data_IF_108885228869
#
_entry.id   IF_108885228869
#
_cell.length_a   1.000
_cell.length_b   1.000
_cell.length_c   1.000
_cell.angle_alpha   90.00
_cell.angle_beta   90.00
_cell.angle_gamma   90.00
#
_symmetry.space_group_name_H-M   'P 1'
#
loop_
_entity.id
_entity.type
_entity.pdbx_description
1 polymer ?
#
# COMPACT_ATOMS: atom_id res chain seq x y z
N UNK A 1 -21.10 -0.85 2.77
CA UNK A 1 -19.52 -0.31 2.67
C UNK A 1 -18.98 -1.21 1.48
N UNK A 2 -18.38 -0.26 1.03
CA UNK A 2 -17.77 -0.93 -0.76
C UNK A 2 -16.24 -1.54 -0.22
N UNK A 3 -15.93 -2.39 -0.24
CA UNK A 3 -14.93 -3.38 -0.12
C UNK A 3 -13.80 -2.76 -1.49
N UNK A 4 -12.38 -2.62 -0.68
CA UNK A 4 -11.41 -1.69 -1.49
C UNK A 4 -10.87 -3.21 -2.39
N UNK A 5 -10.54 -3.03 -3.32
CA UNK A 5 -9.74 -3.69 -4.01
C UNK A 5 -8.45 -3.45 -4.79
N UNK A 6 -8.01 -2.26 -4.76
CA UNK A 6 -6.84 -1.66 -5.06
C UNK A 6 -6.46 -0.26 -3.98
N UNK A 7 -5.48 -0.03 -3.72
CA UNK A 7 -4.99 1.30 -3.18
C UNK A 7 -3.44 1.34 -4.05
N UNK A 8 -3.23 2.85 -3.84
CA UNK A 8 -2.42 3.56 -4.36
C UNK A 8 -1.36 4.24 -3.14
N UNK A 9 -0.02 3.70 -2.65
CA UNK A 9 1.04 4.53 -1.83
C UNK A 9 2.09 5.05 -2.51
N UNK A 10 1.54 6.58 -1.78
CA UNK A 10 2.74 7.50 -2.48
C UNK A 10 2.93 8.49 -1.28
N UNK A 11 4.22 7.70 -0.83
CA UNK A 11 4.93 8.43 0.75
C UNK A 11 6.13 9.63 0.96
N UNK A 12 6.57 9.96 1.05
CA UNK A 12 7.54 10.41 1.39
C UNK A 12 8.46 9.68 2.48
N UNK A 13 7.45 9.52 3.72
CA UNK A 13 7.96 9.08 4.74
C UNK A 13 8.00 7.46 5.11
N UNK A 14 8.51 6.59 4.84
CA UNK A 14 8.73 5.26 4.49
C UNK A 14 8.46 4.07 5.80
N UNK A 15 8.64 4.78 7.33
CA UNK A 15 8.28 4.81 8.23
C UNK A 15 6.95 4.03 8.33
N UNK A 16 6.82 2.61 8.55
CA UNK A 16 6.09 1.89 8.72
C UNK A 16 5.17 1.36 7.78
N UNK A 17 5.52 1.51 6.29
CA UNK A 17 5.03 1.52 5.13
C UNK A 17 4.70 -0.03 4.74
N UNK A 18 5.67 -0.35 4.75
CA UNK A 18 5.91 -2.01 4.62
C UNK A 18 4.87 -3.10 5.32
N UNK A 19 4.83 -2.77 6.72
CA UNK A 19 3.61 -3.27 7.79
C UNK A 19 2.24 -2.84 7.08
N UNK A 20 2.26 -1.73 6.65
CA UNK A 20 0.49 -1.00 6.30
C UNK A 20 0.48 -2.16 4.83
N UNK A 21 1.67 -2.00 3.96
CA UNK A 21 1.51 -2.17 2.74
C UNK A 21 1.06 -4.42 2.51
N UNK A 22 2.05 -4.96 3.90
CA UNK A 22 2.00 -6.44 4.04
C UNK A 22 -0.05 -6.69 4.79
N UNK A 23 -0.56 -5.22 5.66
CA UNK A 23 -2.02 -5.70 5.84
C UNK A 23 -2.97 -5.28 4.68
N UNK A 24 -2.30 -4.38 3.97
CA UNK A 24 -3.27 -4.48 2.45
C UNK A 24 -2.74 -5.69 1.76
N UNK A 25 -2.71 -6.78 1.53
CA UNK A 25 -1.80 -7.36 0.89
C UNK A 25 -2.94 -8.92 1.78
N UNK A 26 -2.67 -8.83 3.02
CA UNK A 26 -3.60 -9.43 3.51
C UNK A 26 -4.75 -9.84 3.29
N UNK A 27 -5.45 -8.53 3.02
CA UNK A 27 -6.90 -8.20 2.50
C UNK A 27 -7.11 -8.27 1.50
N UNK A 28 -6.27 -9.14 0.45
CA UNK A 28 -6.17 -8.82 -0.84
C UNK A 28 -6.79 -7.76 -1.49
N UNK A 29 -6.04 -7.06 -1.05
CA UNK A 29 -5.59 -5.11 -1.96
C UNK A 29 -4.82 -5.56 -2.80
N UNK A 30 -5.10 -5.16 -4.04
CA UNK A 30 -3.67 -5.17 -4.83
C UNK A 30 -3.05 -3.61 -4.77
N UNK A 31 -1.87 -3.15 -4.39
CA UNK A 31 -1.00 -2.26 -4.28
C UNK A 31 -0.40 -1.78 -5.17
N UNK A 32 -0.61 -0.21 -5.83
CA UNK A 32 0.39 0.26 -6.33
C UNK A 32 1.42 1.17 -5.85
N UNK A 33 1.99 1.56 -6.40
CA UNK A 33 3.67 2.46 -5.77
C UNK A 33 4.25 3.05 -6.59
N UNK A 34 4.29 4.91 -6.18
CA UNK A 34 5.66 5.69 -7.36
C UNK A 34 6.90 4.85 -6.71
N UNK A 35 7.84 5.36 -7.83
CA UNK A 35 9.16 4.77 -7.95
C UNK A 35 10.26 5.03 -6.60
N UNK A 36 9.67 6.27 -6.14
CA UNK A 36 10.31 7.08 -4.65
C UNK A 36 9.97 6.20 -3.41
N UNK A 37 8.46 5.35 -3.58
CA UNK A 37 8.21 5.02 -2.95
C UNK A 37 7.97 3.51 -2.67
N UNK A 38 8.63 2.71 -3.99
CA UNK A 38 8.87 1.04 -3.91
C UNK A 38 10.01 0.64 -3.32
N UNK A 39 11.15 1.58 -3.09
CA UNK A 39 12.50 1.48 -2.63
C UNK A 39 12.67 1.77 -1.42
#
# INVERSE_FOLDING_TARGET
MAKIKRALISVFDKRGVVEFARELKSLNVEILSTGGTAG
#
